data_IF_789416151648
#
_entry.id   IF_789416151648
#
_cell.length_a   1.000
_cell.length_b   1.000
_cell.length_c   1.000
_cell.angle_alpha   90.00
_cell.angle_beta   90.00
_cell.angle_gamma   90.00
#
_symmetry.space_group_name_H-M   'P 1'
#
loop_
_entity.id
_entity.type
_entity.pdbx_description
1 polymer ?
#
# COMPACT_ATOMS: atom_id res chain seq x y z
N UNK A 1 -39.89 -8.60 76.33
CA UNK A 1 -40.34 -7.58 75.81
C UNK A 1 -39.81 -6.87 74.00
N UNK A 2 -40.51 -6.62 73.49
CA UNK A 2 -40.47 -6.47 72.00
C UNK A 2 -40.00 -5.17 71.78
N UNK A 3 -38.69 -5.07 70.67
CA UNK A 3 -39.19 -5.12 69.14
C UNK A 3 -37.97 -5.53 68.36
N UNK A 4 -39.03 -6.48 67.05
CA UNK A 4 -38.75 -6.82 65.92
C UNK A 4 -38.46 -5.39 65.23
N UNK A 5 -37.36 -5.57 64.37
CA UNK A 5 -37.21 -4.42 63.31
C UNK A 5 -37.27 -5.10 61.74
N UNK A 6 -38.48 -5.02 61.28
CA UNK A 6 -39.03 -5.40 60.03
C UNK A 6 -38.13 -4.48 59.31
N UNK A 7 -37.00 -4.38 58.67
CA UNK A 7 -36.44 -3.64 57.19
C UNK A 7 -36.67 -4.14 56.10
N UNK A 8 -37.99 -3.22 55.42
CA UNK A 8 -38.57 -3.62 54.14
C UNK A 8 -37.67 -2.84 53.82
N UNK A 9 -37.18 -3.99 52.79
CA UNK A 9 -36.00 -3.43 51.50
C UNK A 9 -36.34 -3.02 50.75
N UNK A 10 -37.46 -1.67 50.85
CA UNK A 10 -37.62 -1.07 49.26
C UNK A 10 -36.56 -0.45 48.62
N UNK A 11 -36.14 -0.94 47.81
CA UNK A 11 -35.51 0.09 46.84
C UNK A 11 -35.66 -0.34 45.12
N UNK A 12 -36.53 0.27 44.01
CA UNK A 12 -36.76 0.18 42.97
C UNK A 12 -35.41 1.00 42.55
N UNK A 13 -34.16 -0.38 41.95
CA UNK A 13 -33.08 0.32 41.14
C UNK A 13 -33.19 -0.19 39.29
N UNK A 14 -34.07 0.60 39.00
CA UNK A 14 -34.45 0.65 37.25
C UNK A 14 -33.25 0.90 36.69
N UNK A 15 -32.64 0.24 36.16
CA UNK A 15 -30.71 0.31 35.74
C UNK A 15 -31.63 0.95 34.44
N UNK A 16 -31.38 2.29 34.12
CA UNK A 16 -31.96 3.11 33.32
C UNK A 16 -30.49 2.94 32.20
N UNK A 17 -30.50 2.36 31.17
CA UNK A 17 -29.60 2.28 30.21
C UNK A 17 -29.15 3.76 29.73
N UNK A 18 -28.16 3.86 29.65
CA UNK A 18 -27.58 5.37 29.06
C UNK A 18 -28.36 4.97 28.03
N UNK A 19 -29.29 6.69 27.28
CA UNK A 19 -29.35 6.79 25.76
C UNK A 19 -28.72 7.27 25.28
N UNK A 20 -27.62 5.95 24.32
CA UNK A 20 -26.64 5.47 23.59
C UNK A 20 -26.73 6.88 22.09
N UNK A 21 -27.48 8.00 22.07
CA UNK A 21 -28.20 8.65 20.67
C UNK A 21 -26.39 9.02 20.85
N UNK A 22 -26.93 8.57 19.12
CA UNK A 22 -25.35 9.39 18.34
C UNK A 22 -24.22 9.75 18.74
N UNK A 23 -23.33 8.75 18.92
CA UNK A 23 -22.29 9.43 18.55
C UNK A 23 -21.43 9.99 17.53
N UNK A 24 -20.44 11.19 17.58
CA UNK A 24 -19.99 12.29 16.38
C UNK A 24 -19.67 10.89 15.07
N UNK A 25 -20.55 11.62 14.17
CA UNK A 25 -20.33 11.16 12.97
C UNK A 25 -18.71 11.60 12.61
N UNK A 26 -17.29 11.22 12.98
CA UNK A 26 -16.36 11.02 12.68
C UNK A 26 -16.07 10.49 11.49
N UNK A 27 -15.92 11.38 10.14
CA UNK A 27 -15.84 10.61 8.96
C UNK A 27 -14.96 9.89 8.82
N UNK A 28 -14.86 8.37 9.39
CA UNK A 28 -14.00 7.40 9.26
C UNK A 28 -14.20 6.82 8.05
N UNK A 29 -12.60 6.62 7.45
CA UNK A 29 -12.50 5.77 6.39
C UNK A 29 -13.59 4.52 6.48
N UNK A 30 -14.66 3.90 5.63
CA UNK A 30 -14.69 2.92 5.71
C UNK A 30 -14.07 1.77 5.78
N UNK A 31 -14.27 0.69 6.48
CA UNK A 31 -13.58 -0.05 7.11
C UNK A 31 -13.41 -1.28 5.93
N UNK A 32 -14.09 -1.39 4.92
CA UNK A 32 -14.20 -1.65 3.55
C UNK A 32 -12.78 -0.78 2.90
N UNK A 33 -12.19 0.19 3.11
CA UNK A 33 -10.99 0.78 2.15
C UNK A 33 -10.07 0.08 3.20
N UNK A 34 -9.84 0.50 3.94
CA UNK A 34 -9.06 -0.29 4.99
C UNK A 34 -8.47 -1.78 4.57
N UNK A 35 -9.71 -2.39 4.61
CA UNK A 35 -9.12 -3.50 3.84
C UNK A 35 -8.86 -3.87 3.00
N UNK A 36 -9.15 -3.01 2.01
CA UNK A 36 -8.66 -3.25 0.32
C UNK A 36 -7.06 -2.34 0.09
N UNK A 37 -6.82 -1.45 1.05
CA UNK A 37 -5.30 -1.02 1.09
C UNK A 37 -4.63 -2.44 1.94
N UNK A 38 -5.26 -2.71 2.58
CA UNK A 38 -4.31 -3.72 3.25
C UNK A 38 -3.90 -5.18 2.04
N UNK A 39 -5.60 -5.47 1.61
CA UNK A 39 -5.65 -6.89 0.62
C UNK A 39 -4.18 -6.29 -0.62
N UNK A 40 -4.14 -4.76 -0.91
CA UNK A 40 -3.32 -4.36 -2.13
C UNK A 40 -1.89 -4.66 -1.70
N UNK A 41 -1.49 -4.17 -0.33
CA UNK A 41 -0.22 -3.79 0.07
C UNK A 41 0.26 -5.72 0.11
N UNK A 42 -0.63 -6.65 0.49
CA UNK A 42 0.18 -8.21 0.60
C UNK A 42 0.01 -8.82 -1.25
N UNK A 43 -0.86 -8.01 -1.68
CA UNK A 43 -1.05 -9.19 -2.94
C UNK A 43 -0.04 -8.37 -4.02
N UNK A 44 0.20 -7.03 -3.66
CA UNK A 44 1.45 -6.59 -4.08
C UNK A 44 2.58 -7.21 -4.08
N UNK A 45 3.01 -7.39 -2.45
CA UNK A 45 4.05 -8.05 -2.21
C UNK A 45 4.81 -9.36 -2.36
N UNK A 46 3.21 -10.28 -2.65
CA UNK A 46 3.71 -11.30 -2.85
C UNK A 46 3.88 -11.39 -4.94
N UNK A 47 3.57 -10.81 -5.44
CA UNK A 47 3.66 -10.46 -6.84
C UNK A 47 5.54 -10.01 -7.00
N UNK A 48 5.97 -8.82 -5.97
CA UNK A 48 7.03 -8.21 -5.64
C UNK A 48 8.21 -9.25 -5.22
N UNK A 49 7.92 -9.70 -4.52
CA UNK A 49 8.69 -11.10 -3.66
C UNK A 49 9.34 -11.95 -4.62
N UNK A 50 9.09 -12.48 -5.72
CA UNK A 50 9.63 -13.54 -6.83
C UNK A 50 10.52 -12.26 -7.91
N UNK A 51 9.15 -11.08 -8.42
CA UNK A 51 10.01 -10.39 -9.26
C UNK A 51 11.07 -9.59 -8.97
N UNK A 52 11.43 -9.61 -7.78
CA UNK A 52 12.20 -8.76 -6.96
C UNK A 52 13.32 -9.65 -7.36
N UNK A 53 13.40 -11.08 -6.83
CA UNK A 53 14.80 -11.70 -7.32
C UNK A 53 14.64 -11.72 -9.02
N UNK A 54 13.92 -12.47 -9.51
CA UNK A 54 14.27 -12.30 -11.01
C UNK A 54 14.93 -11.12 -11.58
N UNK A 55 14.18 -9.91 -11.11
CA UNK A 55 15.10 -8.47 -11.30
C UNK A 55 16.47 -7.90 -11.14
N UNK A 56 16.85 -8.60 -10.25
CA UNK A 56 17.77 -9.06 -9.31
C UNK A 56 19.11 -9.39 -10.26
N UNK A 57 18.86 -10.70 -10.48
CA UNK A 57 19.25 -12.10 -11.16
C UNK A 57 19.48 -11.32 -12.29
N UNK A 58 18.47 -10.53 -12.98
CA UNK A 58 18.60 -10.22 -14.32
C UNK A 58 19.64 -8.97 -14.85
N UNK A 59 19.71 -7.71 -13.52
CA UNK A 59 21.12 -6.84 -13.43
C UNK A 59 22.00 -7.55 -12.97
N UNK A 60 22.29 -8.55 -12.21
CA UNK A 60 23.45 -9.03 -11.92
C UNK A 60 24.38 -9.78 -13.20
N UNK A 61 23.46 -10.28 -13.69
CA UNK A 61 23.67 -10.78 -15.60
C UNK A 61 23.99 -10.51 -16.13
N UNK A 62 23.04 -8.68 -16.67
CA UNK A 62 23.51 -7.81 -17.61
C UNK A 62 24.59 -7.28 -17.74
N UNK A 63 24.91 -6.93 -16.12
CA UNK A 63 26.36 -6.04 -15.78
C UNK A 63 27.47 -7.01 -15.63
N UNK A 64 27.85 -8.22 -16.04
CA UNK A 64 28.95 -8.94 -16.18
C UNK A 64 29.85 -8.47 -17.57
N UNK A 65 29.32 -8.18 -18.65
CA UNK A 65 30.03 -7.99 -19.52
C UNK A 65 30.62 -6.53 -19.51
N UNK A 66 30.18 -5.60 -18.40
CA UNK A 66 30.09 -4.20 -18.10
C UNK A 66 28.97 -3.30 -18.11
N UNK A 67 28.93 -1.97 -17.52
CA UNK A 67 28.18 -1.19 -17.96
C UNK A 67 27.60 -0.10 -19.14
N UNK A 68 27.69 -0.75 -20.16
CA UNK A 68 27.66 -0.42 -21.36
C UNK A 68 26.41 -0.27 -22.18
N UNK A 69 26.12 0.97 -21.71
CA UNK A 69 24.29 0.71 -22.54
C UNK A 69 24.08 0.46 -23.40
N UNK A 70 24.81 0.16 -24.51
CA UNK A 70 24.68 -0.47 -25.82
C UNK A 70 24.36 -1.97 -25.52
N UNK A 71 25.36 -2.33 -24.77
CA UNK A 71 25.29 -4.19 -24.57
C UNK A 71 24.05 -4.49 -23.63
N UNK A 72 23.39 -4.00 -22.84
CA UNK A 72 22.60 -3.78 -22.03
C UNK A 72 21.12 -3.67 -22.68
N UNK A 73 20.92 -2.47 -23.41
CA UNK A 73 19.62 -2.49 -24.50
C UNK A 73 19.90 -3.77 -25.51
N UNK A 74 20.99 -4.07 -26.28
CA UNK A 74 20.76 -4.88 -26.88
C UNK A 74 20.07 -6.76 -26.55
N UNK A 75 20.33 -6.73 -25.20
CA UNK A 75 19.79 -7.52 -24.38
C UNK A 75 18.21 -7.75 -24.45
N UNK A 76 17.63 -6.27 -23.98
CA UNK A 76 16.29 -6.28 -23.31
C UNK A 76 15.57 -5.74 -24.57
N UNK A 77 15.95 -4.80 -25.24
CA UNK A 77 14.84 -4.32 -26.91
C UNK A 77 14.40 -4.97 -27.56
N UNK A 78 13.31 -4.73 -28.16
CA UNK A 78 12.03 -5.54 -28.95
C UNK A 78 11.74 -6.97 -28.40
N UNK A 79 12.41 -6.97 -26.85
CA UNK A 79 11.11 -8.28 -26.01
C UNK A 79 9.87 -8.33 -24.94
N UNK A 80 9.00 -8.41 -25.87
CA UNK A 80 7.63 -8.48 -25.55
C UNK A 80 7.30 -8.87 -23.87
N UNK A 81 8.11 -9.98 -23.52
CA UNK A 81 8.11 -11.06 -22.61
C UNK A 81 8.91 -10.03 -21.19
N UNK A 82 10.05 -9.06 -21.67
CA UNK A 82 10.31 -8.10 -20.67
C UNK A 82 9.73 -7.13 -20.26
N UNK A 83 8.99 -6.66 -21.38
CA UNK A 83 8.48 -6.02 -21.38
C UNK A 83 6.72 -5.40 -20.42
N UNK A 84 6.39 -7.16 -20.65
CA UNK A 84 5.33 -7.21 -19.61
C UNK A 84 5.96 -7.06 -18.31
N UNK A 85 7.14 -8.35 -17.90
CA UNK A 85 7.48 -8.22 -16.46
C UNK A 85 7.72 -6.77 -16.27
N UNK A 86 8.27 -6.13 -16.54
CA UNK A 86 8.94 -4.60 -15.86
C UNK A 86 7.40 -3.81 -15.84
N UNK A 87 6.75 -3.48 -16.89
CA UNK A 87 4.78 -3.05 -16.53
C UNK A 87 4.32 -3.92 -15.26
N UNK A 88 4.27 -5.10 -15.22
CA UNK A 88 3.91 -5.15 -13.71
C UNK A 88 4.51 -5.28 -12.64
N UNK A 89 5.87 -5.38 -12.72
CA UNK A 89 7.32 -5.17 -11.61
C UNK A 89 6.97 -3.58 -11.01
N UNK A 90 7.25 -2.43 -12.08
CA UNK A 90 6.70 -0.95 -11.81
C UNK A 90 5.05 -0.86 -11.05
N UNK A 91 4.31 -0.96 -11.47
CA UNK A 91 3.07 -1.09 -11.22
C UNK A 91 2.72 -1.62 -9.68
N UNK A 92 3.08 -2.72 -9.27
CA UNK A 92 3.74 -3.33 -8.00
C UNK A 92 4.35 -2.74 -7.24
N UNK A 93 5.50 -2.33 -7.47
CA UNK A 93 6.60 -1.50 -6.52
C UNK A 93 6.03 -0.10 -6.56
N UNK A 94 5.19 0.31 -7.72
CA UNK A 94 4.49 1.93 -7.48
C UNK A 94 3.91 1.80 -6.11
N UNK A 95 2.60 0.61 -6.43
CA UNK A 95 1.68 0.25 -5.46
C UNK A 95 1.99 0.00 -4.04
N UNK A 96 2.84 -0.61 -4.02
CA UNK A 96 3.13 -1.19 -2.36
C UNK A 96 4.51 -0.24 -1.78
N UNK A 97 4.63 0.39 -2.72
CA UNK A 97 6.26 1.50 -1.78
C UNK A 97 5.05 2.57 -1.74
N UNK A 98 3.90 3.01 -2.42
CA UNK A 98 3.48 4.25 -2.09
C UNK A 98 2.45 3.49 -0.50
N UNK A 99 1.45 3.05 -0.60
CA UNK A 99 0.90 2.35 0.51
C UNK A 99 1.57 2.18 2.09
N UNK A 100 2.93 1.73 1.79
CA UNK A 100 3.72 1.17 2.97
C UNK A 100 4.63 2.56 3.31
N UNK A 101 5.00 3.80 2.48
CA UNK A 101 5.45 5.19 2.59
C UNK A 101 3.95 5.64 3.49
N UNK A 102 2.86 5.72 3.32
CA UNK A 102 1.76 5.85 4.06
C UNK A 102 1.71 5.76 5.21
N UNK A 103 2.03 4.15 5.62
CA UNK A 103 1.87 4.06 6.90
C UNK A 103 3.23 3.97 7.55
N UNK A 104 4.52 4.16 7.00
CA UNK A 104 5.47 4.74 7.67
C UNK A 104 5.40 6.50 8.08
N UNK A 105 5.16 7.14 7.03
CA UNK A 105 5.23 8.35 7.48
C UNK A 105 3.85 9.01 8.77
N UNK A 106 2.57 8.22 8.32
CA UNK A 106 1.85 8.33 9.65
C UNK A 106 1.82 8.02 11.01
N UNK A 107 3.06 7.29 11.14
CA UNK A 107 3.53 6.44 12.64
C UNK A 107 4.83 7.47 12.72
N UNK A 108 5.40 7.75 11.59
CA UNK A 108 6.77 8.34 12.05
C UNK A 108 6.88 9.95 12.11
N UNK A 109 5.71 10.71 11.50
CA UNK A 109 5.41 11.96 11.32
C UNK A 109 4.35 12.59 11.97
N UNK A 110 4.06 13.58 11.95
CA UNK A 110 3.09 14.17 12.13
C UNK A 110 1.96 14.36 11.32
N UNK A 111 2.69 13.82 10.20
CA UNK A 111 1.97 14.28 8.49
C UNK A 111 0.67 13.51 8.62
N UNK A 112 -0.87 13.63 8.62
CA UNK A 112 -1.76 13.38 8.53
C UNK A 112 -3.21 13.70 7.15
N UNK A 113 -4.07 13.01 7.29
CA UNK A 113 -5.24 13.28 6.19
C UNK A 113 -4.83 13.50 5.03
N UNK A 114 -5.19 14.86 4.27
CA UNK A 114 -5.51 15.02 2.79
C UNK A 114 -3.82 15.27 2.16
N UNK A 115 -3.56 16.20 2.97
CA UNK A 115 -2.28 15.95 2.57
C UNK A 115 -0.87 15.45 2.32
N UNK A 116 -0.97 14.41 3.51
CA UNK A 116 -0.73 13.10 3.44
C UNK A 116 -0.70 12.42 2.12
N UNK A 117 -2.35 11.96 2.16
CA UNK A 117 -2.82 10.59 1.28
C UNK A 117 -2.57 11.77 -0.74
N UNK A 118 -2.41 13.10 -0.05
CA UNK A 118 -2.23 13.75 -1.61
C UNK A 118 -0.42 13.37 -2.29
N UNK A 119 0.03 13.23 -0.91
CA UNK A 119 1.53 13.19 -1.26
C UNK A 119 2.39 11.35 -1.88
N UNK A 120 1.32 10.56 -0.90
CA UNK A 120 1.27 9.39 -1.51
C UNK A 120 0.94 9.07 -2.64
N UNK A 121 -0.40 9.61 -3.26
CA UNK A 121 -0.93 9.38 -4.55
C UNK A 121 0.15 9.89 -5.56
N UNK A 122 0.76 11.22 -5.12
CA UNK A 122 1.55 11.72 -6.38
C UNK A 122 2.56 10.76 -6.52
N UNK A 123 3.43 10.43 -5.42
CA UNK A 123 4.35 9.73 -5.50
C UNK A 123 4.06 8.43 -5.89
N UNK A 124 2.90 7.53 -5.64
CA UNK A 124 2.69 6.48 -6.78
C UNK A 124 2.55 6.84 -8.16
N UNK A 125 2.31 7.57 -8.58
CA UNK A 125 1.95 8.03 -9.77
C UNK A 125 2.70 8.35 -10.35
N UNK A 126 4.01 9.32 -9.94
CA UNK A 126 5.50 9.66 -10.58
C UNK A 126 5.69 8.37 -10.65
N UNK A 127 5.96 7.47 -9.48
CA UNK A 127 6.68 6.24 -9.85
C UNK A 127 6.11 4.86 -11.01
N UNK A 128 4.82 4.81 -11.30
CA UNK A 128 4.69 4.16 -12.61
C UNK A 128 4.67 5.10 -13.79
N UNK A 129 4.82 6.62 -13.65
CA UNK A 129 4.75 6.96 -15.30
C UNK A 129 6.30 7.11 -15.19
N UNK A 130 7.06 7.23 -14.77
CA UNK A 130 8.45 7.09 -14.59
C UNK A 130 8.63 5.43 -15.08
N UNK A 131 8.93 5.03 -14.42
CA UNK A 131 9.17 3.32 -14.72
C UNK A 131 8.30 2.65 -15.57
N UNK A 132 7.15 3.21 -15.99
CA UNK A 132 6.62 2.89 -17.56
C UNK A 132 7.09 3.82 -19.19
N UNK A 133 7.57 4.47 -18.40
CA UNK A 133 8.62 5.65 -19.73
C UNK A 133 9.94 5.06 -19.82
N UNK A 134 10.80 4.07 -19.26
CA UNK A 134 11.97 3.36 -19.08
C UNK A 134 11.26 2.45 -19.66
N UNK A 135 10.31 1.16 -19.23
CA UNK A 135 10.48 0.09 -19.66
C UNK A 135 9.87 0.30 -20.89
N UNK A 136 9.21 0.99 -21.46
CA UNK A 136 8.64 1.50 -22.90
C UNK A 136 9.75 1.66 -23.81
N UNK A 137 10.68 2.93 -23.16
CA UNK A 137 12.18 3.04 -24.07
C UNK A 137 12.98 2.00 -24.54
N UNK A 138 13.21 1.56 -23.47
CA UNK A 138 14.36 0.68 -23.56
C UNK A 138 13.34 -0.80 -24.08
N UNK A 139 11.85 -1.34 -24.25
CA UNK A 139 11.59 -1.66 -25.33
C UNK A 139 11.64 -0.91 -26.80
N UNK A 140 11.66 0.08 -26.88
CA UNK A 140 11.47 0.74 -27.83
C UNK A 140 12.58 1.18 -29.37
N UNK A 141 13.95 0.74 -28.75
CA UNK A 141 15.27 0.67 -29.25
C UNK A 141 15.14 -0.38 -30.25
N UNK A 142 14.77 -1.46 -30.16
CA UNK A 142 14.31 -2.29 -30.77
C UNK A 142 13.64 -2.96 -31.88
N UNK A 143 12.21 -2.25 -31.38
CA UNK A 143 11.00 -2.01 -32.24
C UNK A 143 11.02 -1.07 -33.67
N UNK A 144 11.88 -0.46 -33.71
CA UNK A 144 12.21 0.01 -34.68
C UNK A 144 13.66 -0.13 -35.68
#
# INVERSE_FOLDING_TARGET
>A
MVPKATESYGSNRRFKAPNCTSGPKRTAMSTRTEVHMWIAQRATAAVLAPAVIVHIVTIVYAVRGGLNAIEIIERVQGNIGWLLFYVVFVFAAAVHGALGLRTVLSESTALRGVFLDGLIVLFGVVMAALGWRAAFVLFSYGAT
#
